data_IF_472724233544
#
_entry.id   IF_472724233544
#
_cell.length_a   1.000
_cell.length_b   1.000
_cell.length_c   1.000
_cell.angle_alpha   90.00
_cell.angle_beta   90.00
_cell.angle_gamma   90.00
#
_symmetry.space_group_name_H-M   'P 1'
#
loop_
_entity.id
_entity.type
_entity.pdbx_description
1 polymer ?
#
# COMPACT_ATOMS: atom_id res chain seq x y z
N UNK A 1 -2.95 -5.09 6.52
CA UNK A 1 -4.26 -5.66 6.96
C UNK A 1 -4.74 -4.38 7.69
N UNK A 2 -4.40 -4.12 8.64
CA UNK A 2 -4.97 -2.86 9.89
C UNK A 2 -5.02 -1.62 8.72
N UNK A 3 -4.80 -0.97 8.25
CA UNK A 3 -5.00 -0.02 7.04
C UNK A 3 -5.92 -0.35 6.04
N UNK A 4 -5.92 -1.37 5.51
CA UNK A 4 -7.61 -2.29 4.83
C UNK A 4 -8.51 -1.93 5.46
N UNK A 5 -8.54 -2.71 6.76
CA UNK A 5 -9.59 -2.69 7.70
C UNK A 5 -10.10 -1.60 8.00
N UNK A 6 -8.76 -0.63 8.48
CA UNK A 6 -9.67 0.91 9.07
C UNK A 6 -10.85 1.64 7.87
N UNK A 7 -9.95 1.08 6.61
CA UNK A 7 -10.51 2.27 5.39
C UNK A 7 -11.88 1.14 4.65
N UNK A 8 -12.33 -0.01 5.46
CA UNK A 8 -12.83 -1.16 4.25
C UNK A 8 -13.95 -0.27 3.61
N UNK A 9 -14.81 1.00 4.12
CA UNK A 9 -15.68 1.47 3.89
C UNK A 9 -15.71 2.05 2.53
N UNK A 10 -14.83 2.85 2.30
CA UNK A 10 -13.87 3.73 1.12
C UNK A 10 -13.14 3.04 0.00
N UNK A 11 -12.99 1.70 0.36
CA UNK A 11 -11.95 0.86 -0.15
C UNK A 11 -12.22 0.00 -1.35
N UNK A 12 -12.72 0.38 -2.95
CA UNK A 12 -12.76 -0.30 -3.81
C UNK A 12 -11.71 -1.55 -4.15
N UNK A 13 -10.58 -1.26 -4.14
CA UNK A 13 -9.45 -1.98 -4.51
C UNK A 13 -8.23 -1.71 -3.69
N UNK A 14 -7.25 -2.72 -3.41
CA UNK A 14 -5.81 -2.40 -2.88
C UNK A 14 -4.99 -3.23 -3.50
N UNK A 15 -4.18 -2.52 -4.12
CA UNK A 15 -2.92 -2.72 -4.73
C UNK A 15 -1.61 -2.68 -3.89
N UNK A 16 -0.68 -3.89 -3.64
CA UNK A 16 0.09 -4.60 -2.60
C UNK A 16 1.19 -4.83 -3.30
N UNK A 17 2.55 -5.04 -2.87
CA UNK A 17 3.42 -6.09 -2.90
C UNK A 17 3.35 -7.28 -2.75
N UNK A 18 4.05 -7.81 -4.27
CA UNK A 18 4.06 -9.20 -4.10
C UNK A 18 4.58 -9.63 -3.19
N UNK A 19 5.63 -9.37 -2.38
CA UNK A 19 6.01 -9.47 -1.00
C UNK A 19 4.31 -9.96 0.17
N UNK A 20 3.20 -9.19 0.01
CA UNK A 20 2.21 -9.31 0.80
C UNK A 20 1.53 -10.54 0.24
N UNK A 21 2.06 -11.08 -0.56
CA UNK A 21 1.23 -12.09 -1.30
C UNK A 21 1.21 -12.98 -0.32
N UNK A 22 -0.20 -13.55 0.43
CA UNK A 22 -1.08 -14.05 2.04
C UNK A 22 -2.22 -14.22 1.72
N UNK A 23 -2.54 -15.70 1.71
CA UNK A 23 -3.97 -15.96 1.14
C UNK A 23 -4.48 -15.41 2.16
N UNK A 24 -4.67 -15.79 3.80
CA UNK A 24 -5.53 -14.86 4.45
C UNK A 24 -6.19 -13.82 4.56
N UNK A 25 -4.43 -12.52 4.03
CA UNK A 25 -5.05 -11.38 3.61
C UNK A 25 -5.72 -11.16 2.41
N UNK A 26 -5.46 -12.22 1.57
CA UNK A 26 -6.55 -11.84 0.50
C UNK A 26 -7.94 -12.38 0.79
N UNK A 27 -8.46 -13.22 1.57
CA UNK A 27 -9.80 -13.62 2.19
C UNK A 27 -10.12 -12.33 3.27
N UNK A 28 -9.17 -12.10 4.21
CA UNK A 28 -9.56 -10.54 5.10
C UNK A 28 -10.05 -9.40 3.83
N UNK A 29 -9.70 -9.28 2.63
CA UNK A 29 -9.77 -8.15 1.89
C UNK A 29 -10.74 -8.63 0.94
N UNK A 30 -11.39 -9.40 1.14
CA UNK A 30 -12.62 -10.18 -0.01
C UNK A 30 -14.16 -9.91 1.12
N UNK A 31 -13.65 -10.64 2.24
CA UNK A 31 -14.89 -10.45 3.30
C UNK A 31 -15.29 -8.55 3.45
N UNK A 32 -14.17 -7.89 3.08
CA UNK A 32 -14.59 -6.25 3.52
C UNK A 32 -15.01 -5.96 2.39
N UNK A 33 -15.11 -6.62 0.98
CA UNK A 33 -15.65 -6.30 -0.29
C UNK A 33 -14.76 -5.39 -1.13
N UNK A 34 -13.26 -5.80 -0.62
CA UNK A 34 -11.98 -5.03 -1.61
C UNK A 34 -11.37 -5.31 -2.15
N UNK A 35 -11.44 -5.82 -3.61
CA UNK A 35 -10.80 -6.37 -4.69
C UNK A 35 -9.19 -6.58 -4.30
N UNK A 36 -8.52 -7.61 -3.91
CA UNK A 36 -6.75 -7.19 -3.71
C UNK A 36 -6.06 -7.55 -5.40
N UNK A 37 -5.30 -6.75 -5.12
CA UNK A 37 -4.65 -5.95 -6.59
C UNK A 37 -3.48 -6.78 -5.89
N UNK A 38 -3.17 -7.98 -5.79
CA UNK A 38 -1.74 -8.77 -5.76
C UNK A 38 -0.89 -9.60 -5.84
N UNK A 39 0.06 -9.50 -7.02
CA UNK A 39 0.29 -10.60 -7.73
C UNK A 39 1.13 -11.63 -7.27
N UNK A 40 0.32 -13.00 -6.96
CA UNK A 40 0.95 -14.19 -6.73
C UNK A 40 2.51 -14.29 -6.51
N UNK A 41 2.88 -15.40 -6.22
CA UNK A 41 4.08 -15.35 -6.08
C UNK A 41 4.84 -16.71 -6.68
N UNK A 42 4.96 -16.84 -8.02
CA UNK A 42 5.12 -17.86 -8.64
C UNK A 42 5.82 -19.20 -8.02
N UNK A 43 5.25 -19.81 -7.86
CA UNK A 43 5.46 -21.20 -7.47
C UNK A 43 4.52 -22.62 -8.06
N UNK A 44 3.65 -22.35 -9.26
CA UNK A 44 2.91 -23.17 -9.81
C UNK A 44 2.61 -22.97 -11.10
N UNK A 45 2.16 -23.54 -12.17
CA UNK A 45 1.58 -22.45 -13.08
C UNK A 45 0.63 -22.27 -13.56
N UNK A 46 -0.56 -22.59 -12.20
CA UNK A 46 -1.83 -22.33 -11.79
C UNK A 46 -1.75 -20.23 -11.19
N UNK A 47 -0.41 -20.05 -10.67
CA UNK A 47 0.05 -18.68 -10.48
C UNK A 47 0.43 -18.02 -11.38
N UNK A 48 0.54 -18.09 -12.95
CA UNK A 48 1.03 -17.10 -14.24
C UNK A 48 -0.79 -17.13 -14.42
N UNK A 49 -2.03 -17.84 -14.43
CA UNK A 49 -2.77 -17.66 -14.74
C UNK A 49 -3.99 -16.72 -14.05
N UNK A 50 -3.79 -16.53 -12.66
CA UNK A 50 -3.93 -15.69 -11.63
C UNK A 50 -3.63 -14.52 -11.90
N UNK A 51 -2.00 -14.45 -12.15
CA UNK A 51 -1.33 -12.96 -12.52
C UNK A 51 -2.12 -12.23 -13.86
N UNK A 52 -2.34 -12.77 -14.95
CA UNK A 52 -2.52 -12.89 -15.95
C UNK A 52 -3.65 -11.94 -15.82
N UNK A 53 -4.67 -12.57 -14.94
CA UNK A 53 -6.13 -11.57 -14.60
C UNK A 53 -5.99 -10.21 -14.20
N UNK A 54 -4.92 -10.04 -13.21
CA UNK A 54 -5.22 -8.86 -12.65
C UNK A 54 -4.84 -7.32 -13.70
N UNK A 55 -5.47 -6.66 -13.28
CA UNK A 55 -5.40 -5.26 -14.41
C UNK A 55 -4.01 -4.95 -14.11
N UNK A 56 -3.66 -4.71 -15.23
CA UNK A 56 -1.93 -4.21 -14.57
C UNK A 56 -2.04 -3.01 -14.85
N UNK A 57 -2.56 -2.01 -15.58
CA UNK A 57 -3.20 -0.35 -15.20
C UNK A 57 -3.19 -0.10 -14.37
N UNK A 58 -4.08 -0.90 -13.17
CA UNK A 58 -4.65 -0.49 -11.83
C UNK A 58 -3.62 -1.09 -10.67
N UNK A 59 -2.79 -1.71 -11.32
CA UNK A 59 -1.17 -2.25 -10.55
C UNK A 59 -0.22 -1.53 -10.71
N UNK A 60 0.22 -1.19 -11.39
CA UNK A 60 0.90 -0.33 -12.13
C UNK A 60 1.25 0.74 -11.57
N UNK A 61 -0.08 1.43 -10.56
CA UNK A 61 -0.80 2.70 -10.09
C UNK A 61 0.47 2.87 -8.38
N UNK A 62 0.71 1.44 -8.74
CA UNK A 62 2.06 1.00 -7.56
C UNK A 62 3.23 1.99 -7.28
N UNK A 63 3.41 2.25 -8.65
CA UNK A 63 4.91 2.71 -8.68
C UNK A 63 4.68 4.28 -8.26
N UNK A 64 4.29 4.51 -8.29
CA UNK A 64 3.81 6.15 -7.93
C UNK A 64 3.64 6.33 -6.48
N UNK A 65 2.97 5.58 -5.53
CA UNK A 65 3.19 5.45 -3.92
C UNK A 65 4.92 5.09 -3.68
N UNK A 66 5.28 4.25 -4.48
CA UNK A 66 6.91 3.93 -3.57
C UNK A 66 7.43 4.91 -4.39
N UNK A 67 7.24 6.06 -5.18
CA UNK A 67 7.81 7.24 -5.59
C UNK A 67 7.74 7.81 -4.87
N UNK A 68 6.94 8.43 -3.93
CA UNK A 68 5.76 9.51 -2.93
C UNK A 68 6.83 8.91 -1.28
N UNK A 69 6.62 7.28 -1.36
CA UNK A 69 7.41 7.04 -0.21
C UNK A 69 8.76 7.20 0.01
N UNK A 70 9.64 7.15 -1.82
CA UNK A 70 10.80 7.14 -1.69
C UNK A 70 11.04 8.71 -1.26
N UNK A 71 10.06 9.14 -1.71
CA UNK A 71 10.67 10.68 -1.82
C UNK A 71 10.75 11.67 -0.17
N UNK A 72 9.56 11.15 -0.11
CA UNK A 72 9.13 11.14 1.88
C UNK A 72 10.19 11.04 2.31
N UNK A 73 10.54 9.69 2.43
CA UNK A 73 11.63 9.02 3.00
C UNK A 73 13.24 9.89 3.32
N UNK A 74 13.43 10.18 1.59
CA UNK A 74 15.14 11.02 1.51
C UNK A 74 14.81 12.41 2.25
N UNK A 75 13.82 13.13 2.37
CA UNK A 75 13.54 14.67 3.07
C UNK A 75 13.18 14.46 4.19
N UNK A 76 12.87 13.47 5.27
CA UNK A 76 12.00 13.21 6.38
C UNK A 76 12.82 12.04 7.41
N UNK A 77 13.36 11.58 6.41
CA UNK A 77 14.02 10.00 7.10
C UNK A 77 13.22 8.96 7.18
N UNK A 78 13.48 7.66 7.53
CA UNK A 78 12.89 6.81 6.92
C UNK A 78 12.34 5.85 8.66
N UNK A 79 12.76 6.15 9.75
CA UNK A 79 12.60 5.41 11.22
C UNK A 79 11.36 6.63 11.50
N UNK A 80 10.03 5.50 12.18
CA UNK A 80 9.36 6.13 12.92
C UNK A 80 9.66 5.42 14.57
N UNK A 81 9.31 6.66 15.49
CA UNK A 81 9.50 6.56 17.06
C UNK A 81 8.27 6.28 17.48
N UNK A 82 7.22 6.04 17.24
CA UNK A 82 6.03 5.52 17.69
C UNK A 82 5.96 4.26 17.84
N UNK A 83 5.82 3.35 19.09
CA UNK A 83 5.83 2.45 19.13
C UNK A 83 4.76 1.57 19.24
N UNK A 84 3.27 2.18 18.79
CA UNK A 84 2.04 1.59 18.68
C UNK A 84 1.27 1.97 17.27
N UNK A 85 0.97 0.94 16.67
CA UNK A 85 0.61 0.94 15.29
C UNK A 85 -0.46 2.15 15.40
N UNK A 86 -1.53 2.41 16.27
CA UNK A 86 -2.10 3.99 15.58
C UNK A 86 -0.99 5.09 15.66
N UNK A 87 -0.40 5.22 16.65
CA UNK A 87 0.54 6.59 16.41
C UNK A 87 1.76 6.67 15.45
N UNK A 88 2.29 5.17 14.72
CA UNK A 88 2.95 5.18 13.41
C UNK A 88 2.41 5.78 12.55
N UNK A 89 0.78 5.13 12.49
CA UNK A 89 0.41 5.71 11.33
C UNK A 89 0.20 7.20 11.33
N UNK A 90 -0.37 7.78 12.81
CA UNK A 90 -0.38 9.39 12.37
C UNK A 90 1.01 9.96 12.01
N UNK A 91 1.69 9.43 12.47
CA UNK A 91 3.66 9.87 12.51
C UNK A 91 3.68 9.93 10.78
N UNK A 92 3.45 9.00 9.97
CA UNK A 92 3.59 8.89 9.15
C UNK A 92 3.08 9.61 7.77
N UNK A 93 1.15 9.88 8.31
CA UNK A 93 0.49 10.60 8.26
C UNK A 93 1.33 12.06 8.11
N UNK A 94 1.66 12.65 9.12
CA UNK A 94 2.26 13.90 9.65
C UNK A 94 3.40 14.13 8.64
N UNK A 95 4.39 12.83 8.46
CA UNK A 95 5.67 13.05 7.65
C UNK A 95 5.20 13.74 5.83
N UNK A 96 3.82 13.23 5.57
CA UNK A 96 3.61 13.30 4.54
C UNK A 96 2.79 14.74 4.40
N UNK A 97 2.27 15.47 5.18
CA UNK A 97 2.01 16.70 5.33
C UNK A 97 3.01 17.64 5.65
N UNK A 98 3.97 17.19 6.24
CA UNK A 98 5.09 18.01 5.95
C UNK A 98 5.65 18.52 5.17
N UNK A 99 6.24 16.75 4.27
CA UNK A 99 6.50 17.09 2.74
C UNK A 99 5.81 17.97 2.22
N UNK A 100 4.41 17.46 2.05
CA UNK A 100 3.88 18.35 1.20
C UNK A 100 3.49 19.92 1.68
N UNK A 101 4.00 20.79 2.50
CA UNK A 101 4.03 21.91 2.84
C UNK A 101 5.60 22.17 2.55
N UNK A 102 6.83 21.34 2.53
CA UNK A 102 8.48 21.95 2.28
C UNK A 102 7.96 22.00 1.11
N UNK A 103 7.44 20.95 0.30
CA UNK A 103 7.29 21.27 -1.21
C UNK A 103 6.38 22.75 -1.73
N UNK A 104 5.34 22.91 -1.13
CA UNK A 104 4.79 24.37 -1.85
C UNK A 104 4.92 25.80 -1.20
N UNK A 105 5.86 25.45 -0.03
CA UNK A 105 7.24 26.52 0.05
C UNK A 105 8.44 27.08 -0.67
N UNK A 106 8.74 25.99 -1.05
CA UNK A 106 10.24 25.93 -2.09
C UNK A 106 9.50 25.88 -3.93
N UNK A 107 8.42 26.14 -3.75
CA UNK A 107 7.85 26.29 -5.26
C UNK A 107 7.42 27.91 -5.13
#
# INVERSE_FOLDING_TARGET
>A
EQIARRNAGDLRSLAADKGYDKQSLRESLRDLGIRPLIKHRIFAPSDHAHNARIDEQRYNQRSMTETVNSAVKRSLGFAVRARSWFREFREIALMCVVYNIKRAVKQ
#
